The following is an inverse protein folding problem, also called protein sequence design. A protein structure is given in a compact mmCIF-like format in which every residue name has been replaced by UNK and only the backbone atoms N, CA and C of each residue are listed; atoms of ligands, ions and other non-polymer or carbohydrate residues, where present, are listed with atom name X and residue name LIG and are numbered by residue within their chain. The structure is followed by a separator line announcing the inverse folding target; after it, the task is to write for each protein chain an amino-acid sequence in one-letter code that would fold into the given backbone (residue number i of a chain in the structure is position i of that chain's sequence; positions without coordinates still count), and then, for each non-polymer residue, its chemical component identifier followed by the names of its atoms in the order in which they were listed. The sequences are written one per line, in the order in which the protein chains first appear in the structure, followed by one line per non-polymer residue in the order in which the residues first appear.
data_IF_662592183715
#
_entry.id   IF_662592183715
#
_cell.length_a   1.000
_cell.length_b   1.000
_cell.length_c   1.000
_cell.angle_alpha   90.00
_cell.angle_beta   90.00
_cell.angle_gamma   90.00
#
_symmetry.space_group_name_H-M   'P 1'
#
loop_
_entity.id
_entity.type
_entity.pdbx_description
1 polymer ?
#
# COMPACT_ATOMS: atom_id res chain seq x y z
N UNK A 1 -9.08 14.59 -38.58
CA UNK A 1 -7.81 13.42 -38.60
C UNK A 1 -6.35 13.90 -37.66
N UNK A 2 -5.37 14.77 -37.85
CA UNK A 2 -4.23 15.39 -37.35
C UNK A 2 -4.45 15.64 -35.93
N UNK A 3 -5.61 16.41 -35.39
CA UNK A 3 -5.87 17.31 -34.72
C UNK A 3 -6.54 16.03 -33.40
N UNK A 4 -7.04 15.18 -34.17
CA UNK A 4 -7.78 14.29 -33.01
C UNK A 4 -6.86 13.19 -32.64
N UNK A 5 -6.04 12.85 -33.62
CA UNK A 5 -4.62 12.01 -33.01
C UNK A 5 -3.90 12.41 -32.09
N UNK A 6 -3.69 14.10 -32.04
CA UNK A 6 -2.64 14.89 -31.16
C UNK A 6 -3.70 14.74 -30.17
N UNK A 7 -5.29 14.87 -29.82
CA UNK A 7 -5.59 14.99 -28.49
C UNK A 7 -5.18 13.34 -28.05
N UNK A 8 -5.62 12.21 -28.97
CA UNK A 8 -5.29 11.09 -28.47
C UNK A 8 -4.00 11.12 -27.54
N UNK A 9 -3.41 11.46 -28.10
CA UNK A 9 -1.64 11.40 -27.66
C UNK A 9 -1.44 11.71 -26.83
N UNK A 10 -2.06 13.00 -26.41
CA UNK A 10 -2.02 13.68 -25.15
C UNK A 10 -2.33 13.36 -23.61
N UNK A 11 -4.01 12.59 -24.69
CA UNK A 11 -4.48 11.59 -23.23
C UNK A 11 -4.14 10.47 -22.99
N UNK A 12 -3.23 9.81 -23.94
CA UNK A 12 -2.32 8.22 -23.59
C UNK A 12 -1.31 9.09 -22.70
N UNK A 13 -0.57 9.97 -22.94
CA UNK A 13 0.20 10.47 -22.00
C UNK A 13 0.21 10.72 -20.65
N UNK A 14 -1.41 11.26 -20.43
CA UNK A 14 -2.17 11.76 -19.57
C UNK A 14 -2.25 10.44 -19.08
N UNK A 15 -2.84 9.03 -18.77
CA UNK A 15 -2.71 7.75 -18.53
C UNK A 15 -1.33 7.27 -18.45
N UNK A 16 -0.20 7.28 -19.23
CA UNK A 16 1.03 7.13 -18.58
C UNK A 16 1.91 7.55 -17.37
N UNK A 17 1.83 8.93 -17.69
CA UNK A 17 2.24 10.07 -16.28
C UNK A 17 1.17 9.43 -15.12
N UNK A 18 -0.08 9.47 -15.30
CA UNK A 18 -0.90 8.76 -13.68
C UNK A 18 -0.30 7.13 -13.66
N UNK A 19 -0.35 6.60 -14.29
CA UNK A 19 0.63 4.64 -14.47
C UNK A 19 1.95 4.81 -13.65
N UNK A 20 2.87 5.90 -13.68
CA UNK A 20 4.27 6.27 -13.24
C UNK A 20 4.22 6.82 -12.24
N UNK A 21 3.29 7.64 -12.02
CA UNK A 21 3.02 8.00 -10.31
C UNK A 21 2.97 6.73 -9.63
N UNK A 22 1.83 6.31 -10.08
CA UNK A 22 1.16 4.80 -8.99
C UNK A 22 2.21 4.10 -9.11
N UNK A 23 2.91 3.49 -10.23
CA UNK A 23 3.96 2.57 -10.19
C UNK A 23 5.54 2.88 -9.23
N UNK A 24 5.59 4.15 -9.24
CA UNK A 24 6.83 4.72 -8.69
C UNK A 24 6.57 4.82 -7.11
N UNK A 25 5.11 4.92 -7.01
CA UNK A 25 5.05 4.75 -5.67
C UNK A 25 5.25 3.20 -4.82
N UNK A 26 4.53 2.58 -5.89
CA UNK A 26 4.44 0.97 -5.48
C UNK A 26 5.36 0.26 -5.52
N UNK A 27 6.60 0.82 -6.04
CA UNK A 27 7.66 0.37 -5.99
C UNK A 27 8.86 0.83 -5.04
N UNK A 28 8.46 2.20 -4.48
CA UNK A 28 8.70 2.82 -3.33
C UNK A 28 8.09 2.01 -2.16
N UNK A 29 6.92 2.00 -1.60
CA UNK A 29 6.34 0.78 -0.40
C UNK A 29 7.05 -0.43 -0.85
N UNK A 30 7.41 -1.12 -1.93
CA UNK A 30 8.01 -2.33 -1.54
C UNK A 30 9.80 -2.03 -1.26
N UNK A 31 10.23 -1.34 -1.90
CA UNK A 31 11.53 -1.09 -1.35
C UNK A 31 12.49 -0.36 -0.47
N UNK A 32 11.83 0.71 -0.31
CA UNK A 32 12.04 1.46 1.08
C UNK A 32 10.79 1.02 1.92
N UNK A 33 11.19 1.76 3.58
CA UNK A 33 10.44 1.14 4.87
C UNK A 33 9.79 2.67 5.09
N UNK A 34 10.15 3.60 4.76
CA UNK A 34 9.17 4.80 4.80
C UNK A 34 7.93 4.85 4.46
N UNK A 35 7.76 4.78 3.55
CA UNK A 35 5.74 4.87 2.79
C UNK A 35 5.45 3.99 3.44
N UNK A 36 5.47 2.98 3.77
CA UNK A 36 4.92 1.84 4.28
C UNK A 36 5.06 2.14 6.14
N UNK A 37 6.12 2.69 6.73
CA UNK A 37 5.99 3.38 8.02
C UNK A 37 5.14 4.97 8.24
N UNK A 38 5.34 5.93 7.15
CA UNK A 38 3.69 6.39 7.23
C UNK A 38 2.52 6.25 7.07
N UNK A 39 2.04 5.40 6.38
CA UNK A 39 0.93 4.50 6.71
C UNK A 39 0.40 4.03 7.78
N UNK A 40 1.30 3.12 8.31
CA UNK A 40 0.98 2.46 9.49
C UNK A 40 1.57 2.39 10.61
N UNK A 41 2.37 3.64 10.66
CA UNK A 41 3.00 4.79 12.15
C UNK A 41 1.79 4.94 12.95
N UNK A 42 0.92 5.88 12.46
CA UNK A 42 -0.35 6.31 13.06
C UNK A 42 -0.85 4.44 14.30
N UNK A 43 -0.90 3.86 13.56
CA UNK A 43 -1.79 2.66 14.35
C UNK A 43 -0.47 1.79 15.32
N UNK A 44 0.33 2.59 15.40
CA UNK A 44 1.27 2.32 16.64
C UNK A 44 0.57 2.69 17.72
N UNK A 45 -0.01 4.18 17.62
CA UNK A 45 -0.73 4.76 18.47
C UNK A 45 -2.08 4.74 19.02
N UNK A 46 -2.54 3.49 18.08
CA UNK A 46 -4.56 3.24 18.42
C UNK A 46 -4.05 2.01 19.44
N UNK A 47 -4.73 2.67 20.32
CA UNK A 47 -5.09 1.85 21.82
C UNK A 47 -6.12 0.87 21.52
N UNK A 48 -6.37 1.05 20.62
CA UNK A 48 -7.70 -0.14 20.27
C UNK A 48 -7.27 -1.36 19.75
N UNK A 49 -5.96 -1.31 19.02
CA UNK A 49 -5.11 -2.23 18.57
C UNK A 49 -4.17 -2.91 19.57
N UNK A 50 -3.87 -1.74 20.39
CA UNK A 50 -2.53 -1.81 21.61
C UNK A 50 -2.98 -2.70 22.83
N UNK A 51 -4.90 -2.92 22.61
CA UNK A 51 -5.97 -3.30 23.41
C UNK A 51 -5.81 -4.72 23.50
N UNK A 52 -5.78 -5.30 21.65
CA UNK A 52 -6.25 -6.86 21.43
C UNK A 52 -4.85 -7.79 21.27
N UNK A 53 -3.84 -6.85 20.54
CA UNK A 53 -2.47 -7.39 20.39
C UNK A 53 -2.00 -8.62 21.80
N UNK A 54 -1.80 -8.29 22.77
CA UNK A 54 -1.37 -9.28 23.45
C UNK A 54 -2.42 -10.57 23.74
N UNK A 55 -3.20 -10.74 23.66
CA UNK A 55 -4.14 -11.85 23.72
C UNK A 55 -4.23 -12.78 22.41
N UNK A 56 -3.70 -11.94 21.49
CA UNK A 56 -3.46 -12.68 20.51
C UNK A 56 -1.58 -13.00 20.12
N UNK A 57 -0.88 -11.97 20.81
CA UNK A 57 0.42 -12.97 20.96
C UNK A 57 0.30 -13.98 22.01
N UNK A 58 0.11 -13.88 23.03
CA UNK A 58 -0.21 -14.82 24.09
C UNK A 58 -0.97 -16.36 23.51
N UNK A 59 -1.63 -16.25 22.98
CA UNK A 59 -2.34 -17.46 22.16
C UNK A 59 -1.54 -17.31 21.09
N UNK A 60 -0.91 -16.94 20.27
CA UNK A 60 -0.37 -17.15 19.30
C UNK A 60 1.17 -18.37 19.66
N UNK A 61 2.03 -17.71 21.14
CA UNK A 61 3.21 -18.16 21.43
C UNK A 61 2.78 -19.51 22.41
N UNK A 62 1.32 -19.42 23.15
CA UNK A 62 1.61 -20.73 23.69
C UNK A 62 0.73 -21.52 22.49
N UNK A 63 0.66 -21.46 21.48
CA UNK A 63 -0.02 -21.92 20.18
C UNK A 63 -1.55 -22.76 20.88
N UNK A 64 -2.19 -22.96 19.87
CA UNK A 64 -3.53 -23.71 20.14
C UNK A 64 -3.24 -24.92 21.31
N UNK A 65 -1.90 -25.09 21.43
CA UNK A 65 -1.89 -26.44 22.45
C UNK A 65 -1.70 -26.09 23.87
N UNK A 66 -2.81 -26.31 24.35
CA UNK A 66 -2.97 -26.08 25.61
C UNK A 66 -2.36 -27.15 26.74
N UNK A 67 -1.88 -28.12 25.77
CA UNK A 67 -0.32 -29.13 26.87
C UNK A 67 1.03 -28.29 27.02
N UNK A 68 1.37 -27.01 26.84
CA UNK A 68 1.98 -26.47 27.34
C UNK A 68 2.37 -25.72 28.29
N UNK A 69 0.57 -25.20 28.89
CA UNK A 69 0.16 -24.68 30.05
C UNK A 69 0.17 -25.71 30.53
N UNK A 70 -0.31 -26.64 30.43
CA UNK A 70 -0.51 -27.94 31.30
C UNK A 70 0.71 -28.90 31.84
N UNK A 71 1.78 -28.50 31.22
CA UNK A 71 2.96 -28.52 31.48
C UNK A 71 3.32 -27.38 32.76
N UNK A 72 2.58 -26.63 33.07
CA UNK A 72 2.76 -25.96 33.93
C UNK A 72 1.88 -25.87 35.68
N UNK A 73 3.14 -25.81 36.56
CA UNK A 73 2.18 -25.98 37.66
C UNK A 73 1.70 -24.94 38.09
N UNK A 74 -0.09 -25.53 38.89
CA UNK A 74 -0.99 -24.39 38.86
C UNK A 74 -0.63 -23.81 39.90
N UNK A 75 0.39 -23.78 40.82
CA UNK A 75 0.84 -22.40 41.60
C UNK A 75 2.07 -21.47 40.90
N UNK A 76 2.57 -21.84 39.56
CA UNK A 76 3.31 -20.54 39.01
C UNK A 76 2.05 -20.10 37.60
N UNK A 77 0.94 -20.68 37.48
CA UNK A 77 0.29 -20.25 36.77
C UNK A 77 -0.05 -18.63 37.00
N UNK A 78 -0.04 -18.52 38.20
CA UNK A 78 -1.02 -17.09 38.72
C UNK A 78 0.30 -16.31 38.75
N UNK A 79 1.56 -16.39 39.19
CA UNK A 79 2.69 -15.65 38.58
C UNK A 79 3.03 -15.64 37.86
N UNK A 80 2.76 -16.39 36.63
CA UNK A 80 3.16 -16.36 35.20
C UNK A 80 2.15 -15.34 34.76
N UNK A 81 0.68 -15.35 34.82
CA UNK A 81 -0.25 -14.62 34.31
C UNK A 81 0.21 -13.27 34.42
N UNK A 82 -0.07 -12.56 36.17
CA UNK A 82 0.23 -11.66 36.53
C UNK A 82 1.70 -10.82 35.90
N UNK A 83 2.63 -11.90 35.62
CA UNK A 83 3.99 -11.20 35.25
C UNK A 83 3.92 -10.87 33.89
N UNK A 84 3.20 -11.61 32.89
CA UNK A 84 2.74 -11.52 32.15
C UNK A 84 1.77 -10.15 31.61
N UNK A 85 0.42 -10.27 32.17
CA UNK A 85 0.08 -8.54 32.80
C UNK A 85 0.90 -7.50 32.51
N UNK A 86 1.80 -7.81 33.73
CA UNK A 86 3.02 -6.64 33.86
C UNK A 86 3.79 -6.51 33.26
N UNK A 87 4.42 -7.36 32.06
CA UNK A 87 5.03 -7.08 31.25
C UNK A 87 4.39 -6.39 30.10
N UNK A 88 3.58 -7.09 29.81
CA UNK A 88 2.76 -6.45 28.60
C UNK A 88 2.66 -5.01 28.72
N UNK A 89 1.91 -4.32 30.30
CA UNK A 89 1.72 -3.37 30.33
C UNK A 89 2.73 -2.00 30.02
N UNK A 90 4.18 -2.60 30.96
CA UNK A 90 5.13 -1.94 30.34
C UNK A 90 5.22 -2.19 29.30
N UNK A 91 5.55 -2.67 28.02
CA UNK A 91 5.97 -3.01 26.91
C UNK A 91 4.74 -2.27 26.00
N UNK A 92 3.49 -2.10 26.42
CA UNK A 92 2.93 -1.21 25.54
C UNK A 92 3.05 0.51 26.00
N UNK A 93 3.67 0.51 27.23
CA UNK A 93 4.28 2.05 27.71
C UNK A 93 5.88 1.86 27.11
N UNK A 94 6.47 1.40 26.55
CA UNK A 94 7.69 1.22 26.67
C UNK A 94 8.15 2.21 25.03
N UNK A 95 9.62 3.07 24.69
CA UNK A 95 9.58 3.82 24.37
C UNK A 95 9.96 2.93 23.05
N UNK A 96 10.31 1.74 23.08
CA UNK A 96 10.86 1.03 22.42
C UNK A 96 9.60 0.32 21.28
N UNK A 97 8.49 0.39 21.73
CA UNK A 97 7.44 -0.40 21.34
C UNK A 97 7.23 0.54 19.63
N UNK A 98 7.41 1.56 19.53
CA UNK A 98 7.43 2.25 18.50
C UNK A 98 8.53 1.68 17.26
N UNK A 99 9.65 1.25 17.78
CA UNK A 99 10.59 0.56 17.19
C UNK A 99 10.34 -0.93 16.81
N UNK A 100 9.76 -1.63 17.97
CA UNK A 100 9.66 -2.81 17.39
C UNK A 100 8.05 -2.50 16.24
N UNK A 101 7.29 -1.94 16.49
CA UNK A 101 6.59 -1.55 15.34
C UNK A 101 6.99 -1.30 13.90
N UNK A 102 7.98 -0.56 14.09
CA UNK A 102 8.13 -0.19 12.33
C UNK A 102 9.15 -1.61 11.98
N UNK A 103 9.56 -2.50 12.59
CA UNK A 103 10.52 -3.73 12.47
C UNK A 103 9.31 -4.55 12.08
N UNK A 104 8.26 -4.48 12.92
CA UNK A 104 7.21 -5.60 12.59
C UNK A 104 6.80 -5.24 10.91
N UNK A 105 6.49 -4.21 10.63
CA UNK A 105 6.12 -3.66 9.40
C UNK A 105 6.88 -3.78 8.23
N UNK A 106 8.59 -4.16 8.37
CA UNK A 106 9.41 -3.77 7.51
C UNK A 106 9.46 -5.37 7.33
N UNK A 107 9.74 -6.11 7.95
CA UNK A 107 9.68 -7.29 7.89
C UNK A 107 8.13 -8.19 6.91
N UNK A 108 7.03 -7.50 7.24
CA UNK A 108 5.86 -7.87 6.80
C UNK A 108 6.04 -7.81 5.22
N UNK A 109 6.19 -6.35 4.95
CA UNK A 109 6.91 -6.14 4.05
C UNK A 109 7.81 -6.83 3.29
N UNK A 110 9.03 -7.14 3.50
CA UNK A 110 10.16 -7.93 3.30
C UNK A 110 9.39 -8.90 2.42
N UNK A 111 8.88 -9.56 3.30
CA UNK A 111 8.50 -11.54 3.23
C UNK A 111 7.27 -10.80 1.84
N UNK A 112 6.29 -10.36 2.35
CA UNK A 112 5.50 -10.46 1.11
C UNK A 112 6.22 -10.10 -0.10
N UNK A 113 6.74 -9.05 -0.35
CA UNK A 113 7.77 -8.79 -1.51
C UNK A 113 8.10 -9.48 -2.41
N UNK A 114 9.01 -10.80 -1.28
CA UNK A 114 10.09 -11.53 -1.52
C UNK A 114 9.04 -12.81 -2.39
N UNK A 115 7.48 -13.02 -1.40
CA UNK A 115 7.01 -13.93 -1.64
C UNK A 115 6.15 -13.63 -3.46
N UNK A 116 5.82 -12.84 -3.68
CA UNK A 116 5.43 -11.94 -4.60
C UNK A 116 6.24 -12.14 -6.38
N UNK A 117 7.60 -12.05 -5.71
CA UNK A 117 9.02 -12.14 -6.57
C UNK A 117 9.17 -13.91 -7.08
N UNK A 118 8.98 -14.18 -6.08
CA UNK A 118 9.16 -16.20 -6.00
C UNK A 118 7.82 -16.53 -6.83
N UNK A 119 6.63 -15.74 -7.00
CA UNK A 119 5.45 -16.21 -7.72
C UNK A 119 5.67 -15.57 -8.98
N UNK A 120 6.74 -14.23 -9.40
CA UNK A 120 6.67 -13.69 -10.79
C UNK A 120 8.20 -14.91 -11.29
N UNK A 121 9.06 -15.52 -10.77
CA UNK A 121 10.17 -16.56 -10.84
C UNK A 121 9.66 -17.46 -11.50
N UNK A 122 8.73 -17.84 -11.14
CA UNK A 122 8.00 -19.53 -10.98
C UNK A 122 8.32 -20.53 -9.87
N UNK A 123 9.44 -20.11 -8.79
CA UNK A 123 9.52 -20.31 -7.55
C UNK A 123 7.78 -21.17 -7.15
N UNK A 124 7.38 -20.32 -6.88
CA UNK A 124 5.87 -20.50 -6.33
C UNK A 124 5.01 -21.28 -7.71
N UNK A 125 4.10 -22.31 -7.48
CA UNK A 125 3.36 -22.16 -8.61
C UNK A 125 2.06 -22.02 -8.32
N UNK A 126 1.58 -20.75 -8.81
CA UNK A 126 0.33 -20.65 -8.61
C UNK A 126 -1.05 -20.83 -10.15
N UNK A 127 -1.91 -21.95 -9.41
CA UNK A 127 -2.85 -22.73 -10.86
C UNK A 127 -3.26 -21.54 -11.42
N UNK A 128 -3.34 -21.77 -12.85
CA UNK A 128 -3.91 -20.80 -13.81
C UNK A 128 -5.66 -20.81 -13.23
N UNK A 129 -6.35 -19.48 -13.40
CA UNK A 129 -7.96 -19.67 -13.11
C UNK A 129 -7.92 -20.56 -13.88
N UNK A 130 -8.67 -21.62 -13.53
CA UNK A 130 -9.69 -22.46 -14.13
C UNK A 130 -11.19 -21.85 -13.66
N UNK A 131 -12.07 -21.63 -14.57
CA UNK A 131 -13.60 -21.40 -13.95
C UNK A 131 -13.66 -22.70 -13.07
N UNK A 132 -13.94 -21.97 -11.82
CA UNK A 132 -14.27 -23.40 -10.79
C UNK A 132 -13.35 -23.91 -9.79
N UNK A 133 -11.93 -23.37 -9.85
CA UNK A 133 -10.83 -23.98 -9.14
C UNK A 133 -11.11 -23.13 -7.95
N UNK A 134 -11.33 -23.43 -6.97
CA UNK A 134 -10.81 -22.74 -5.34
C UNK A 134 -9.31 -22.44 -5.03
N UNK A 135 -8.27 -23.11 -5.85
CA UNK A 135 -7.35 -23.15 -5.27
C UNK A 135 -6.73 -22.15 -5.41
N UNK A 136 -6.64 -21.15 -4.31
CA UNK A 136 -6.22 -19.58 -4.18
C UNK A 136 -5.00 -19.36 -3.50
N UNK A 137 -4.31 -20.57 -3.43
CA UNK A 137 -3.14 -20.59 -2.56
C UNK A 137 -2.10 -19.60 -3.36
N UNK A 138 -2.40 -18.49 -3.06
CA UNK A 138 -1.16 -17.08 -3.28
C UNK A 138 -0.79 -16.39 -1.94
N UNK A 139 0.60 -15.87 -2.17
CA UNK A 139 0.80 -15.00 -1.22
C UNK A 139 -0.08 -13.91 -0.59
N UNK A 140 -0.53 -14.30 0.54
CA UNK A 140 -1.88 -13.01 1.53
C UNK A 140 0.07 -12.35 2.45
N UNK A 141 -0.60 -11.19 2.47
CA UNK A 141 0.50 -10.03 3.67
C UNK A 141 -0.28 -10.77 4.85
N UNK A 142 1.08 -11.27 5.69
CA UNK A 142 0.69 -11.70 7.08
C UNK A 142 1.73 -10.53 8.37
N UNK A 143 1.14 -10.07 8.94
CA UNK A 143 1.70 -9.22 10.11
C UNK A 143 3.03 -10.14 10.72
N UNK A 144 3.89 -9.78 10.93
CA UNK A 144 5.15 -10.65 11.46
C UNK A 144 5.51 -9.74 12.98
N UNK A 145 4.66 -10.29 13.92
CA UNK A 145 4.63 -9.89 15.48
C UNK A 145 5.47 -9.98 16.23
N UNK A 146 6.38 -10.93 15.85
CA UNK A 146 7.72 -11.33 16.87
C UNK A 146 8.42 -10.34 16.93
N UNK A 147 8.57 -8.81 16.64
CA UNK A 147 9.11 -8.09 17.45
C UNK A 147 8.35 -7.44 18.34
N UNK A 148 7.19 -7.20 18.66
CA UNK A 148 6.34 -7.18 20.14
C UNK A 148 6.30 -8.38 20.53
N UNK A 149 6.52 -9.42 19.98
CA UNK A 149 6.93 -10.75 21.15
C UNK A 149 8.08 -10.53 22.00
N UNK A 150 9.19 -10.62 21.43
CA UNK A 150 10.39 -10.06 21.63
C UNK A 150 10.37 -9.51 22.62
N UNK A 151 9.70 -8.21 22.58
CA UNK A 151 9.73 -6.78 23.72
C UNK A 151 8.75 -7.49 24.81
N UNK A 152 7.72 -8.08 24.40
CA UNK A 152 7.08 -8.55 25.55
C UNK A 152 7.97 -9.82 26.60
N UNK A 153 8.50 -10.39 25.87
CA UNK A 153 9.17 -11.66 26.30
C UNK A 153 10.22 -11.00 27.25
N UNK A 154 10.71 -9.82 26.22
CA UNK A 154 12.03 -9.09 27.48
C UNK A 154 11.24 -8.62 28.71
N UNK A 155 10.26 -7.98 28.41
CA UNK A 155 9.90 -7.03 29.91
C UNK A 155 9.01 -8.45 31.15
N UNK A 156 8.78 -9.38 29.98
CA UNK A 156 9.03 -10.82 31.09
C UNK A 156 9.59 -11.70 31.95
N UNK A 157 11.02 -11.53 31.11
CA UNK A 157 12.42 -11.82 31.58
C UNK A 157 12.64 -10.78 32.71
N UNK A 158 12.79 -9.23 32.66
CA UNK A 158 12.54 -8.30 33.55
C UNK A 158 11.75 -8.56 34.82
N UNK A 159 10.46 -9.22 34.16
CA UNK A 159 9.49 -9.36 35.79
C UNK A 159 9.98 -10.46 36.72
N UNK A 160 10.18 -11.19 35.68
CA UNK A 160 10.48 -12.86 36.78
C UNK A 160 11.53 -13.47 36.88
N UNK A 161 12.99 -12.44 36.28
CA UNK A 161 14.00 -12.80 36.98
C UNK A 161 14.53 -13.06 38.32
N UNK A 162 13.37 -12.55 39.15
CA UNK A 162 13.80 -13.18 40.33
C UNK A 162 13.14 -14.48 40.95
N UNK A 163 12.49 -14.89 40.34
CA UNK A 163 11.52 -16.40 40.00
C UNK A 163 12.27 -17.46 39.46
N UNK A 164 13.33 -17.67 39.05
CA UNK A 164 14.15 -18.37 38.38
C UNK A 164 13.25 -18.91 37.09
N UNK A 165 12.75 -18.90 35.96
CA UNK A 165 11.48 -19.04 35.32
C UNK A 165 12.54 -19.20 34.01
N UNK A 166 13.78 -18.92 34.14
CA UNK A 166 14.78 -18.35 32.97
C UNK A 166 14.46 -19.74 31.51
N UNK A 167 14.27 -20.18 32.18
CA UNK A 167 14.31 -21.90 31.07
C UNK A 167 12.97 -22.17 29.97
N UNK A 168 11.69 -21.69 31.03
CA UNK A 168 10.49 -21.63 30.27
C UNK A 168 10.85 -20.58 29.21
N UNK A 169 11.29 -19.27 29.75
CA UNK A 169 11.36 -18.35 28.75
C UNK A 169 11.82 -18.23 27.41
N UNK A 170 13.25 -19.56 27.96
CA UNK A 170 13.62 -19.63 26.88
C UNK A 170 12.83 -20.33 25.55
N UNK A 171 12.35 -21.75 25.93
CA UNK A 171 11.42 -22.34 25.31
C UNK A 171 10.15 -21.42 24.49
N UNK A 172 9.92 -20.60 25.11
CA UNK A 172 8.69 -19.58 24.78
C UNK A 172 9.44 -18.60 23.58
N UNK A 173 10.77 -18.35 23.62
CA UNK A 173 11.85 -17.71 22.88
C UNK A 173 12.30 -18.19 21.59
N UNK A 174 12.52 -19.35 21.75
CA UNK A 174 12.82 -20.67 20.54
C UNK A 174 11.58 -21.05 19.68
N UNK A 175 9.79 -21.08 19.83
CA UNK A 175 8.62 -21.60 19.84
C UNK A 175 8.15 -20.24 19.16
N UNK A 176 7.77 -19.43 19.29
CA UNK A 176 6.94 -18.52 19.34
C UNK A 176 7.10 -18.02 17.87
N UNK A 177 6.56 -17.93 16.60
CA UNK A 177 6.39 -17.30 15.53
C UNK A 177 5.15 -16.78 15.41
N UNK A 178 4.62 -15.59 15.62
CA UNK A 178 3.71 -14.93 15.81
C UNK A 178 3.62 -14.31 14.63
N UNK A 179 2.61 -15.15 13.83
CA UNK A 179 2.02 -14.45 12.53
C UNK A 179 0.58 -14.06 12.43
N UNK A 180 0.24 -13.02 11.69
CA UNK A 180 -1.11 -12.60 12.41
C UNK A 180 -1.65 -12.45 10.57
N UNK A 181 -2.47 -13.55 9.91
CA UNK A 181 -2.77 -13.16 8.69
C UNK A 181 -3.72 -12.03 8.79
N UNK A 182 -3.49 -11.10 7.82
CA UNK A 182 -4.16 -9.93 6.97
C UNK A 182 -4.94 -10.11 6.37
N UNK A 183 -4.79 -11.65 5.43
CA UNK A 183 -5.72 -11.88 4.03
C UNK A 183 -5.82 -10.87 2.84
N UNK A 184 -4.82 -9.87 2.80
CA UNK A 184 -4.66 -8.77 1.90
C UNK A 184 -3.71 -9.11 1.14
N UNK A 185 -3.99 -9.06 0.07
CA UNK A 185 -5.77 -8.90 -0.86
C UNK A 185 -6.23 -9.92 -0.46
N UNK A 186 -7.46 -9.84 -1.48
CA UNK A 186 -8.28 -11.32 -1.02
C UNK A 186 -8.50 -11.89 -2.13
N UNK A 187 -7.54 -13.21 -2.20
CA UNK A 187 -7.36 -14.07 -3.37
C UNK A 187 -8.19 -14.77 -4.37
N UNK A 188 -9.65 -14.33 -3.33
CA UNK A 188 -11.46 -14.72 -4.56
C UNK A 188 -11.21 -13.51 -5.21
N UNK A 189 -10.92 -12.22 -5.19
CA UNK A 189 -11.35 -11.19 -6.25
C UNK A 189 -10.05 -10.94 -6.49
N UNK A 190 -8.93 -10.45 -5.74
CA UNK A 190 -7.60 -10.30 -6.95
C UNK A 190 -6.41 -11.26 -6.86
N UNK A 191 -6.43 -11.95 -7.37
CA UNK A 191 -5.82 -13.07 -8.16
C UNK A 191 -3.97 -12.66 -7.35
N UNK A 192 -2.89 -13.63 -6.37
CA UNK A 192 -1.84 -12.91 -6.14
C UNK A 192 -0.92 -13.24 -7.53
N UNK A 193 -1.36 -13.89 -8.60
CA UNK A 193 -0.39 -13.72 -9.74
C UNK A 193 -0.38 -12.02 -10.46
N UNK A 194 -1.88 -11.64 -10.22
CA UNK A 194 -1.99 -10.04 -10.97
C UNK A 194 -1.23 -9.09 -9.33
N UNK A 195 -1.38 -9.40 -8.46
CA UNK A 195 -0.28 -8.41 -7.44
C UNK A 195 1.14 -8.80 -8.04
N UNK A 196 1.67 -10.35 -7.97
CA UNK A 196 2.98 -10.22 -8.22
C UNK A 196 3.23 -9.80 -10.27
N UNK A 197 2.61 -9.47 -11.06
CA UNK A 197 2.47 -8.91 -12.68
C UNK A 197 2.41 -6.85 -11.71
N UNK A 198 1.35 -6.34 -11.27
CA UNK A 198 1.72 -5.31 -11.00
C UNK A 198 2.58 -4.57 -9.89
N UNK A 199 3.58 -5.70 -8.87
CA UNK A 199 4.73 -5.29 -8.84
C UNK A 199 6.01 -5.56 -10.01
N UNK A 200 5.89 -6.48 -11.30
CA UNK A 200 6.75 -6.48 -11.63
C UNK A 200 6.88 -5.50 -12.72
N UNK A 201 5.28 -5.15 -13.14
CA UNK A 201 5.24 -3.55 -14.09
C UNK A 201 5.39 -2.20 -13.08
N UNK A 202 5.66 -2.41 -12.07
CA UNK A 202 5.81 -0.82 -11.23
C UNK A 202 7.43 -0.70 -10.90
N UNK A 203 8.34 -2.25 -11.09
CA UNK A 203 9.95 -1.84 -11.51
C UNK A 203 10.44 -0.94 -12.56
N UNK A 204 9.11 -0.77 -13.57
CA UNK A 204 9.59 -0.53 -15.07
C UNK A 204 8.85 1.24 -15.05
N UNK A 205 8.59 1.72 -13.61
CA UNK A 205 7.74 3.04 -13.76
C UNK A 205 8.68 4.27 -14.45
N UNK A 206 9.82 4.18 -14.81
CA UNK A 206 10.74 4.98 -15.72
C UNK A 206 9.79 5.06 -17.05
N UNK A 207 10.14 3.98 -17.14
CA UNK A 207 9.24 4.12 -18.81
C UNK A 207 8.39 4.76 -19.18
N UNK A 208 7.01 4.19 -18.44
CA UNK A 208 6.17 4.91 -18.33
C UNK A 208 5.89 6.78 -18.20
N UNK A 209 7.45 7.33 -17.47
CA UNK A 209 7.47 8.94 -17.94
C UNK A 209 8.21 9.21 -19.17
N UNK A 210 8.83 8.27 -19.50
CA UNK A 210 9.68 8.50 -21.34
C UNK A 210 8.51 8.55 -22.03
N UNK A 211 7.40 7.44 -21.55
CA UNK A 211 6.41 7.03 -22.60
C UNK A 211 5.65 8.50 -22.94
N UNK A 212 5.15 8.64 -21.81
CA UNK A 212 4.12 10.25 -21.26
C UNK A 212 5.03 11.16 -22.04
N UNK A 213 6.09 11.38 -21.80
CA UNK A 213 6.87 12.52 -22.76
C UNK A 213 7.25 12.20 -23.92
N UNK A 214 7.05 12.03 -24.83
CA UNK A 214 7.34 11.23 -26.56
C UNK A 214 5.90 11.44 -26.83
N UNK A 215 4.92 10.84 -25.80
CA UNK A 215 3.72 10.61 -26.71
C UNK A 215 3.01 12.56 -26.58
N UNK A 216 3.46 13.10 -25.37
CA UNK A 216 2.60 14.47 -25.30
C UNK A 216 3.38 15.09 -26.47
N UNK A 217 5.01 15.12 -26.53
CA UNK A 217 5.62 15.90 -27.65
C UNK A 217 4.96 15.68 -28.85
N UNK A 218 4.49 13.96 -29.31
CA UNK A 218 4.33 13.81 -30.53
C UNK A 218 2.80 14.13 -30.81
N UNK A 219 1.35 14.26 -30.05
CA UNK A 219 1.04 14.72 -29.53
C UNK A 219 0.46 16.62 -30.40
N UNK A 220 1.42 17.16 -29.50
CA UNK A 220 1.56 18.71 -29.93
C UNK A 220 2.70 18.85 -31.03
N UNK A 221 2.83 18.41 -31.94
CA UNK A 221 3.55 18.36 -33.05
C UNK A 221 2.84 17.78 -34.51
N UNK A 222 1.99 16.58 -33.80
CA UNK A 222 1.28 16.61 -35.31
C UNK A 222 -0.05 16.92 -35.38
N UNK A 223 -0.39 17.65 -34.23
CA UNK A 223 -1.69 18.78 -33.81
C UNK A 223 -1.40 20.50 -34.92
N UNK A 224 -1.96 20.75 -35.14
CA UNK A 224 -1.69 22.04 -36.16
C UNK A 224 -3.01 23.19 -35.97
N UNK A 225 -1.98 24.39 -35.77
CA UNK A 225 -2.93 25.46 -35.26
C UNK A 225 -3.74 25.29 -33.84
N UNK A 226 -4.95 25.80 -33.49
CA UNK A 226 -5.24 26.08 -32.55
C UNK A 226 -5.74 24.44 -31.62
N UNK A 227 -5.37 23.00 -32.80
CA UNK A 227 -5.75 21.99 -32.56
C UNK A 227 -4.58 21.43 -31.59
N UNK A 228 -3.85 21.96 -31.65
CA UNK A 228 -2.23 22.50 -30.80
C UNK A 228 -2.89 22.12 -28.99
N UNK A 229 -3.39 23.18 -29.04
CA UNK A 229 -4.05 23.92 -27.65
C UNK A 229 -5.32 23.07 -27.35
N UNK A 230 -6.28 22.61 -27.94
CA UNK A 230 -7.03 21.41 -27.74
C UNK A 230 -6.54 20.26 -27.07
N UNK A 231 -5.16 19.84 -28.05
CA UNK A 231 -4.60 18.86 -27.52
C UNK A 231 -4.11 18.80 -26.31
N UNK A 232 -3.55 19.66 -25.66
CA UNK A 232 -3.36 19.76 -24.45
C UNK A 232 -4.05 19.77 -23.26
N UNK A 233 -5.05 20.68 -23.53
CA UNK A 233 -6.42 20.50 -23.08
C UNK A 233 -7.17 18.95 -22.68
N UNK A 234 -7.15 18.28 -23.55
CA UNK A 234 -7.56 16.98 -23.94
C UNK A 234 -6.51 16.32 -22.39
N UNK A 235 -5.08 16.63 -22.49
CA UNK A 235 -4.61 16.02 -21.47
C UNK A 235 -5.05 16.10 -20.43
N UNK A 236 -4.92 17.54 -20.36
CA UNK A 236 -5.21 18.10 -18.83
C UNK A 236 -6.94 17.62 -18.28
N UNK A 237 -7.75 17.88 -19.01
CA UNK A 237 -8.77 16.83 -18.66
C UNK A 237 -8.18 15.51 -18.14
N UNK A 238 -7.77 14.68 -19.11
CA UNK A 238 -7.59 13.43 -18.81
C UNK A 238 -7.15 13.03 -17.60
N UNK A 239 -6.16 14.03 -17.10
CA UNK A 239 -4.96 14.19 -15.76
C UNK A 239 -5.96 14.32 -14.61
N UNK A 240 -7.28 15.17 -14.91
CA UNK A 240 -7.96 15.64 -13.89
C UNK A 240 -8.98 14.31 -13.48
N UNK A 241 -9.64 13.84 -15.01
CA UNK A 241 -10.40 12.22 -14.89
C UNK A 241 -9.73 11.28 -14.15
N UNK A 242 -8.37 11.75 -14.41
CA UNK A 242 -7.91 10.30 -13.43
C UNK A 242 -7.66 10.53 -12.07
N UNK A 243 -7.27 11.72 -11.76
CA UNK A 243 -6.91 12.17 -10.27
C UNK A 243 -8.69 12.09 -9.62
N UNK A 244 -9.45 11.92 -10.12
CA UNK A 244 -10.77 12.14 -9.66
C UNK A 244 -11.27 10.19 -9.56
N UNK A 245 -10.70 9.83 -10.33
CA UNK A 245 -11.14 8.63 -10.65
C UNK A 245 -10.18 7.65 -9.10
N UNK A 246 -9.16 8.04 -9.10
CA UNK A 246 -8.04 7.81 -8.20
C UNK A 246 -8.75 8.04 -6.78
N UNK A 247 -9.32 8.85 -6.24
CA UNK A 247 -9.29 9.72 -5.36
C UNK A 247 -11.31 8.54 -5.40
N UNK A 248 -11.38 8.53 -5.68
CA UNK A 248 -12.50 7.48 -5.76
C UNK A 248 -12.43 5.72 -4.86
N UNK A 249 -11.56 5.80 -5.77
CA UNK A 249 -11.04 4.10 -5.46
C UNK A 249 -10.37 4.84 -4.00
N UNK A 250 -9.83 5.36 -3.52
CA UNK A 250 -9.10 5.49 -2.77
C UNK A 250 -10.67 5.61 -1.11
N UNK A 251 -11.31 6.39 -1.63
CA UNK A 251 -12.60 7.04 -1.01
C UNK A 251 -13.51 5.55 -0.47
N UNK A 252 -13.22 4.70 -1.79
CA UNK A 252 -14.16 3.42 -1.51
C UNK A 252 -13.16 2.77 -0.89
N UNK A 253 -12.12 2.25 -1.02
CA UNK A 253 -11.25 1.96 0.05
C UNK A 253 -11.44 1.68 1.43
N UNK A 254 -12.08 2.99 1.72
CA UNK A 254 -12.22 3.56 3.21
C UNK A 254 -13.61 3.14 4.05
N UNK A 255 -14.60 2.94 2.76
CA UNK A 255 -15.81 2.92 3.22
C UNK A 255 -16.66 1.29 3.17
N UNK A 256 -15.57 0.01 3.29
CA UNK A 256 -15.71 -1.00 3.96
C UNK A 256 -15.25 -1.68 3.10
N UNK A 257 -14.32 -1.74 1.58
CA UNK A 257 -13.62 -2.51 1.08
C UNK A 257 -14.54 -3.96 0.35
N UNK A 258 -15.55 -4.28 0.57
CA UNK A 258 -16.12 -5.10 -0.03
C UNK A 258 -16.28 -5.00 -1.56
N UNK A 259 -16.80 -4.04 -1.80
CA UNK A 259 -16.49 -3.65 -3.75
C UNK A 259 -15.34 -3.51 -4.51
N UNK A 260 -14.16 -3.42 -3.54
CA UNK A 260 -12.60 -4.21 -3.94
C UNK A 260 -12.27 -5.64 -3.76
N UNK A 261 -13.07 -6.56 -2.89
CA UNK A 261 -12.89 -7.57 -2.65
C UNK A 261 -11.50 -7.51 -1.52
N UNK A 262 -11.91 -7.14 -0.33
CA UNK A 262 -10.95 -7.07 0.49
C UNK A 262 -11.61 -7.50 2.11
N UNK A 263 -12.66 -8.09 1.96
CA UNK A 263 -13.97 -8.59 2.77
C UNK A 263 -14.00 -10.02 2.74
N UNK A 264 -12.79 -10.81 4.05
CA UNK A 264 -12.97 -12.11 4.47
C UNK A 264 -13.50 -11.97 5.78
N UNK A 265 -14.04 -12.70 6.20
CA UNK A 265 -13.93 -13.27 7.67
C UNK A 265 -12.48 -13.19 8.32
N UNK A 266 -12.55 -12.19 9.10
CA UNK A 266 -11.19 -12.18 9.85
C UNK A 266 -11.05 -12.31 11.39
N UNK A 267 -10.70 -12.35 12.23
CA UNK A 267 -10.19 -12.45 13.57
C UNK A 267 -10.39 -11.11 13.48
N UNK A 268 -11.82 -10.24 15.04
CA UNK A 268 -11.77 -8.73 15.11
C UNK A 268 -10.42 -7.83 15.22
N UNK A 269 -9.06 -8.50 15.39
CA UNK A 269 -7.93 -7.82 15.65
C UNK A 269 -7.41 -7.66 13.89
N UNK A 270 -7.19 -8.49 13.09
CA UNK A 270 -7.14 -8.18 12.15
C UNK A 270 -7.90 -7.77 10.94
N UNK A 271 -9.04 -7.58 11.21
CA UNK A 271 -9.89 -6.53 10.71
C UNK A 271 -9.60 -5.04 10.88
N UNK A 272 -9.65 -5.03 12.12
CA UNK A 272 -9.21 -3.88 13.12
C UNK A 272 -8.12 -3.44 12.08
N UNK A 273 -6.86 -3.74 11.84
CA UNK A 273 -5.82 -3.56 11.58
C UNK A 273 -5.91 -3.23 10.23
N UNK A 274 -6.68 -4.28 9.40
CA UNK A 274 -7.29 -4.10 8.19
C UNK A 274 -7.82 -2.88 7.70
N UNK A 275 -8.73 -2.43 8.54
CA UNK A 275 -9.66 -1.42 8.18
C UNK A 275 -9.11 0.27 8.20
N UNK A 276 -7.43 0.48 9.77
CA UNK A 276 -6.69 0.92 9.53
C UNK A 276 -5.49 1.58 8.55
N UNK A 277 -5.31 -0.03 8.02
CA UNK A 277 -4.01 0.11 7.07
C UNK A 277 -4.58 0.54 5.69
N UNK A 278 -5.97 0.42 5.65
CA UNK A 278 -6.72 0.86 4.28
C UNK A 278 -6.87 2.46 4.64
N UNK A 279 -7.13 2.78 5.64
CA UNK A 279 -7.82 3.60 5.88
C UNK A 279 -6.61 4.59 5.59
N UNK A 280 -5.11 4.38 6.44
CA UNK A 280 -3.58 4.79 6.04
C UNK A 280 -3.47 5.11 4.41
N UNK A 281 -4.03 4.21 3.80
CA UNK A 281 -3.25 4.01 2.40
C UNK A 281 -4.12 4.62 1.70
N UNK A 282 -5.73 5.10 1.64
CA UNK A 282 -6.36 5.88 0.79
C UNK A 282 -6.01 7.36 1.25
N UNK A 283 -5.57 7.67 2.35
CA UNK A 283 -5.05 9.34 2.36
C UNK A 283 -3.62 9.47 1.27
N UNK A 284 -2.60 8.50 1.68
CA UNK A 284 -1.65 8.79 0.59
C UNK A 284 -1.99 8.70 -1.08
N UNK A 285 -3.29 7.51 -1.51
CA UNK A 285 -3.49 7.66 -2.58
C UNK A 285 -4.19 9.46 -2.76
N UNK A 286 -5.05 9.53 -1.98
CA UNK A 286 -5.36 10.82 -1.64
C UNK A 286 -4.08 12.09 -2.25
N UNK A 287 -3.63 11.59 -1.52
CA UNK A 287 -2.41 12.91 -1.60
C UNK A 287 -1.75 12.99 -3.06
N UNK A 288 -1.88 11.34 -3.45
CA UNK A 288 -1.18 11.54 -5.04
C UNK A 288 -2.19 11.93 -6.52
N UNK A 289 -3.69 11.90 -6.11
CA UNK A 289 -4.74 11.95 -6.90
C UNK A 289 -4.43 14.27 -7.06
N UNK A 290 -4.35 14.22 -5.92
CA UNK A 290 -4.01 16.10 -5.87
C UNK A 290 -2.82 16.42 -6.44
N UNK A 291 -1.87 15.70 -6.70
CA UNK A 291 -0.29 15.91 -7.67
C UNK A 291 -0.93 15.35 -8.94
N UNK A 292 -1.74 14.69 -9.12
CA UNK A 292 -2.13 14.62 -10.80
C UNK A 292 -2.98 15.79 -11.21
N UNK A 293 -4.51 15.97 -10.30
CA UNK A 293 -4.83 17.35 -10.42
C UNK A 293 -4.14 18.85 -10.34
N UNK A 294 -2.98 18.73 -9.98
CA UNK A 294 -2.07 20.18 -9.97
C UNK A 294 -1.21 20.20 -11.34
N UNK A 295 -0.84 18.58 -11.88
CA UNK A 295 0.05 19.14 -12.74
C UNK A 295 -1.25 18.57 -14.33
N UNK A 296 -2.53 18.45 -14.22
CA UNK A 296 -3.51 18.41 -14.87
C UNK A 296 -3.78 20.04 -14.97
N UNK A 297 -3.85 20.89 -13.76
CA UNK A 297 -4.10 22.44 -13.65
C UNK A 297 -3.11 22.91 -14.64
N UNK A 298 -1.71 22.64 -14.07
CA UNK A 298 -0.07 23.35 -14.69
C UNK A 298 -0.26 23.30 -16.66
N UNK A 299 -0.98 22.26 -16.51
CA UNK A 299 -0.95 21.23 -18.45
C UNK A 299 -2.19 22.18 -19.23
N UNK A 300 -3.19 22.48 -18.04
CA UNK A 300 -4.65 23.46 -18.74
C UNK A 300 -4.32 24.82 -18.91
N UNK A 301 -2.70 25.12 -17.86
CA UNK A 301 -2.90 26.94 -18.50
C UNK A 301 -1.94 26.80 -18.85
N UNK A 302 -1.08 26.02 -19.73
CA UNK A 302 0.02 26.13 -20.54
C UNK A 302 -1.04 25.69 -22.05
N UNK A 303 -2.03 24.93 -21.82
CA UNK A 303 -2.85 24.74 -23.23
C UNK A 303 -4.02 26.05 -23.45
N UNK A 304 -4.09 26.96 -22.29
CA UNK A 304 -4.81 27.77 -22.73
C UNK A 304 -3.91 29.23 -22.80
N UNK A 305 -2.48 29.31 -22.41
CA UNK A 305 -2.02 30.77 -23.24
C UNK A 305 -1.54 29.99 -24.75
N UNK A 306 -1.20 29.07 -24.78
CA UNK A 306 -0.57 28.59 -26.21
C UNK A 306 -2.20 28.88 -27.50
N UNK A 307 -3.40 28.47 -26.61
CA UNK A 307 -4.77 29.38 -27.13
C UNK A 307 -4.65 30.52 -27.52
N UNK A 308 -4.38 31.80 -26.43
CA UNK A 308 -4.22 32.81 -26.55
C UNK A 308 -3.70 33.65 -27.46
N UNK A 309 -2.47 32.85 -27.56
CA UNK A 309 -1.33 33.42 -28.55
C UNK A 309 -1.89 32.72 -30.02
N UNK A 310 -2.21 31.74 -29.95
CA UNK A 310 -2.84 31.56 -31.45
C UNK A 310 -3.75 32.02 -31.89
N UNK A 311 -4.78 32.49 -30.83
CA UNK A 311 -5.87 33.51 -31.45
C UNK A 311 -5.96 34.95 -31.55
N UNK A 312 -4.26 35.71 -31.04
CA UNK A 312 -3.68 37.11 -31.25
C UNK A 312 -3.16 37.10 -32.50
N UNK A 313 -2.10 35.65 -32.47
CA UNK A 313 -1.56 35.26 -34.10
C UNK A 313 -2.88 35.48 -35.19
N UNK A 314 -3.74 34.82 -35.26
CA UNK A 314 -4.54 34.97 -36.16
C UNK A 314 -5.37 35.97 -36.68
N UNK A 315 -6.08 36.96 -35.37
CA UNK A 315 -6.16 38.08 -35.82
C UNK A 315 -5.37 39.11 -36.07
N UNK A 316 -4.04 39.14 -35.89
CA UNK A 316 -2.96 39.92 -36.39
C UNK A 316 -2.65 39.35 -37.56
N UNK A 317 -2.28 38.23 -38.33
CA UNK A 317 -2.98 38.09 -40.41
C UNK A 317 -4.42 38.47 -40.44
N UNK A 318 -5.17 39.02 -40.04
CA UNK A 318 -6.41 39.24 -40.76
C UNK A 318 -6.77 40.46 -40.76
N UNK A 319 -5.93 41.40 -40.09
CA UNK A 319 -6.17 42.82 -40.68
C UNK A 319 -5.63 43.19 -42.50
N UNK A 320 -6.20 43.77 -42.55
CA UNK A 320 -6.10 44.25 -44.13
C UNK A 320 -4.97 45.55 -43.64
N UNK A 321 -4.03 44.97 -44.76
CA UNK A 321 -2.87 46.05 -44.58
C UNK A 321 -3.67 47.55 -45.62
N UNK A 322 -4.16 48.75 -45.03
CA UNK A 322 -4.82 49.94 -45.82
C UNK A 322 -3.64 50.29 -46.75
N UNK A 323 -3.10 50.21 -47.78
CA UNK A 323 -2.48 50.39 -49.06
C UNK A 323 -3.07 51.95 -49.33
N UNK A 324 -2.20 52.76 -49.05
CA UNK A 324 -2.59 54.37 -49.06
C UNK A 324 -2.00 54.69 -50.07
#
# INVERSE_FOLDING_TARGET
MRNLVGALLCALAALCTAAGVMFHYAQALADTPEPAREIVGPLAEDRSILDMLPDRIIGAALGNDDELLDLIPDFLSESLRNGMDTAISTALQDADLKQAWYESIDLTRTDYVTRLDMVTSGEIAIAPPNFGATDTEGPTMVLQAQPFAALGLQKLDEVLSPVGLQGLLDGLRNGARVEIPLNLPDPTVVSPRTMAQWLAVSRSWLWFFVGAGVLGLAGVVVARGRGRAIALLTGAAALMLLSRFVGSVAANARSGGEALGLGGELDPLASLVRDRLLAGLSVHIDQRAEWLWSAGLVTMGVGAVVLVIMILLSRARSQPVDHR
#
